data_IF_674317669151
#
_entry.id   IF_674317669151
#
_cell.length_a   1.000
_cell.length_b   1.000
_cell.length_c   1.000
_cell.angle_alpha   90.00
_cell.angle_beta   90.00
_cell.angle_gamma   90.00
#
_symmetry.space_group_name_H-M   'P 1'
#
loop_
_entity.id
_entity.type
_entity.pdbx_description
1 polymer ?
#
# COMPACT_ATOMS: atom_id res chain seq x y z
N UNK A 1 5.87 27.91 -16.11
CA UNK A 1 6.11 26.36 -17.26
C UNK A 1 6.25 27.33 -18.74
N UNK A 2 7.04 27.01 -19.56
CA UNK A 2 7.11 27.52 -20.66
C UNK A 2 6.43 26.67 -21.71
N UNK A 3 5.62 27.27 -22.77
CA UNK A 3 4.90 27.14 -23.57
C UNK A 3 5.05 25.36 -24.18
N UNK A 4 6.72 25.09 -24.64
CA UNK A 4 7.39 23.99 -24.86
C UNK A 4 7.64 22.67 -23.85
N UNK A 5 7.08 23.16 -22.62
CA UNK A 5 7.41 22.53 -21.47
C UNK A 5 6.09 21.89 -20.88
N UNK A 6 4.76 22.36 -21.55
CA UNK A 6 3.29 21.89 -21.19
C UNK A 6 3.53 21.19 -22.32
N UNK A 7 3.83 21.42 -23.44
CA UNK A 7 3.55 20.41 -24.78
C UNK A 7 4.23 18.90 -24.82
N UNK A 8 5.09 19.00 -23.78
CA UNK A 8 5.91 17.85 -23.86
C UNK A 8 5.54 17.33 -22.35
N UNK A 9 5.18 17.67 -21.56
CA UNK A 9 3.98 16.99 -20.71
C UNK A 9 2.91 16.58 -21.20
N UNK A 10 2.29 16.98 -21.73
CA UNK A 10 1.07 16.45 -22.80
C UNK A 10 1.04 15.34 -23.62
N UNK A 11 2.61 15.27 -24.01
CA UNK A 11 3.20 14.25 -24.98
C UNK A 11 3.43 12.92 -23.75
N UNK A 12 4.12 13.82 -22.95
CA UNK A 12 4.03 12.10 -21.98
C UNK A 12 2.95 11.62 -21.29
N UNK A 13 2.27 12.32 -21.11
CA UNK A 13 0.76 11.54 -20.69
C UNK A 13 -0.38 10.77 -21.61
N UNK A 14 0.33 11.53 -22.65
CA UNK A 14 -0.94 10.35 -23.69
C UNK A 14 0.03 8.79 -24.30
N UNK A 15 1.35 9.12 -24.31
CA UNK A 15 2.30 7.94 -24.38
C UNK A 15 1.93 7.04 -23.31
N UNK A 16 2.27 7.95 -21.92
CA UNK A 16 2.17 7.03 -20.63
C UNK A 16 0.58 6.30 -21.04
N UNK A 17 -0.73 6.83 -21.12
CA UNK A 17 -1.60 6.05 -21.16
C UNK A 17 -1.89 5.14 -21.97
N UNK A 18 -1.40 5.65 -23.18
CA UNK A 18 -1.07 4.65 -24.66
C UNK A 18 -0.49 3.43 -24.35
N UNK A 19 0.54 3.42 -23.75
CA UNK A 19 1.44 2.16 -22.81
C UNK A 19 0.52 1.42 -22.30
N UNK A 20 0.02 1.80 -20.82
CA UNK A 20 -0.50 1.06 -19.67
C UNK A 20 -1.79 1.08 -19.79
N UNK A 21 -2.49 1.93 -21.30
CA UNK A 21 -3.76 1.03 -21.44
C UNK A 21 -3.99 0.01 -22.47
N UNK A 22 -2.66 0.07 -23.38
CA UNK A 22 -2.72 -1.15 -24.32
C UNK A 22 -3.46 -2.51 -24.24
N UNK A 23 -3.50 -3.21 -22.95
CA UNK A 23 -3.98 -4.30 -22.46
C UNK A 23 -5.91 -4.14 -22.05
N UNK A 24 -6.32 -2.88 -22.23
CA UNK A 24 -7.83 -2.78 -21.91
C UNK A 24 -8.66 -3.17 -23.55
N UNK A 25 -7.97 -3.81 -24.42
CA UNK A 25 -8.58 -4.10 -25.34
C UNK A 25 -9.49 -2.85 -26.41
N UNK A 26 -10.28 -2.51 -26.69
CA UNK A 26 -11.00 -2.09 -27.73
C UNK A 26 -10.61 -0.59 -27.64
N UNK A 27 -10.54 0.44 -28.50
CA UNK A 27 -10.10 1.29 -28.89
C UNK A 27 -10.90 2.38 -27.96
N UNK A 28 -12.00 2.25 -27.87
CA UNK A 28 -12.95 3.08 -27.43
C UNK A 28 -12.78 2.65 -25.85
N UNK A 29 -12.58 1.57 -25.06
CA UNK A 29 -12.19 1.22 -23.96
C UNK A 29 -11.19 2.08 -23.38
N UNK A 30 -10.06 2.38 -24.35
CA UNK A 30 -8.77 2.77 -23.91
C UNK A 30 -8.79 4.33 -24.12
N UNK A 31 -10.13 4.58 -24.76
CA UNK A 31 -9.79 6.46 -24.99
C UNK A 31 -11.06 6.40 -23.46
N UNK A 32 -11.79 5.96 -23.37
CA UNK A 32 -12.46 6.17 -21.64
C UNK A 32 -12.00 6.12 -20.74
N UNK A 33 -10.96 4.53 -20.79
CA UNK A 33 -9.90 4.93 -19.81
C UNK A 33 -8.69 6.35 -19.49
N UNK A 34 -8.42 6.54 -20.99
CA UNK A 34 -7.66 7.96 -21.26
C UNK A 34 -8.32 8.75 -20.45
N UNK A 35 -10.08 9.11 -20.70
CA UNK A 35 -10.66 10.30 -20.38
C UNK A 35 -10.84 10.34 -18.85
N UNK A 36 -10.56 8.83 -18.27
CA UNK A 36 -11.54 8.84 -17.05
C UNK A 36 -10.13 9.39 -15.96
N UNK A 37 -8.92 8.78 -15.97
CA UNK A 37 -7.78 8.89 -15.76
C UNK A 37 -7.52 10.72 -16.03
N UNK A 38 -7.65 11.37 -17.13
CA UNK A 38 -7.53 12.74 -16.94
C UNK A 38 -8.48 13.55 -16.49
N UNK A 39 -9.99 12.94 -16.14
CA UNK A 39 -10.46 13.39 -15.17
C UNK A 39 -10.40 13.20 -13.41
N UNK A 40 -9.55 12.06 -13.08
CA UNK A 40 -9.03 12.10 -11.96
C UNK A 40 -7.89 13.45 -11.85
N UNK A 41 -7.11 13.64 -12.86
CA UNK A 41 -5.85 14.79 -12.94
C UNK A 41 -6.69 15.96 -12.71
N UNK A 42 -8.11 16.05 -13.22
CA UNK A 42 -8.31 17.71 -12.88
C UNK A 42 -9.21 17.89 -11.89
N UNK A 43 -9.01 19.39 -11.79
CA UNK A 43 -9.29 19.57 -10.37
C UNK A 43 -10.45 19.48 -10.14
N UNK A 44 -11.21 19.50 -9.08
CA UNK A 44 -12.73 19.68 -8.34
C UNK A 44 -12.48 18.77 -7.29
N UNK A 45 -13.41 18.71 -6.01
CA UNK A 45 -13.83 18.51 -4.86
C UNK A 45 -14.63 17.09 -5.00
N UNK A 46 -15.37 16.19 -5.95
CA UNK A 46 -15.56 15.06 -5.89
C UNK A 46 -14.78 14.56 -7.71
N UNK A 47 -14.42 13.12 -7.40
CA UNK A 47 -13.66 12.36 -8.43
C UNK A 47 -14.96 11.73 -8.55
N UNK A 48 -15.99 11.20 -8.32
CA UNK A 48 -16.86 10.58 -8.55
C UNK A 48 -17.26 10.48 -10.48
N UNK A 49 -18.11 9.79 -10.74
CA UNK A 49 -18.07 9.59 -12.89
C UNK A 49 -18.95 11.11 -12.93
N UNK A 50 -20.03 11.26 -12.10
CA UNK A 50 -20.71 12.24 -13.04
C UNK A 50 -20.21 13.99 -12.69
N UNK A 51 -19.42 14.26 -11.77
CA UNK A 51 -18.49 15.41 -11.78
C UNK A 51 -17.25 15.41 -12.69
N UNK A 52 -16.76 14.11 -12.54
CA UNK A 52 -15.82 13.87 -13.55
C UNK A 52 -16.34 14.61 -14.79
N UNK A 53 -16.94 13.74 -15.51
CA UNK A 53 -17.72 13.55 -16.75
C UNK A 53 -17.99 15.32 -17.55
N UNK A 54 -18.73 16.09 -16.47
CA UNK A 54 -18.93 17.17 -16.42
C UNK A 54 -17.68 18.01 -16.78
N UNK A 55 -16.81 17.72 -15.90
CA UNK A 55 -15.62 18.51 -16.35
C UNK A 55 -14.44 18.03 -17.96
N UNK A 56 -15.16 17.10 -18.21
CA UNK A 56 -14.36 16.56 -19.50
C UNK A 56 -15.06 16.82 -20.81
N UNK A 57 -14.30 17.53 -21.83
CA UNK A 57 -14.51 17.65 -23.08
C UNK A 57 -15.31 16.19 -23.78
N UNK A 58 -16.19 16.18 -24.37
CA UNK A 58 -17.05 14.75 -24.82
C UNK A 58 -17.08 14.03 -23.39
N UNK A 59 -16.83 14.32 -22.17
CA UNK A 59 -17.13 13.63 -20.83
C UNK A 59 -19.31 13.01 -21.15
N UNK A 60 -19.41 11.57 -21.58
CA UNK A 60 -20.54 10.76 -21.28
C UNK A 60 -21.01 10.12 -19.74
N UNK A 61 -21.40 10.38 -19.00
CA UNK A 61 -21.62 10.08 -17.60
C UNK A 61 -21.87 8.08 -17.78
N UNK A 62 -23.00 8.30 -18.82
CA UNK A 62 -23.42 6.59 -19.07
C UNK A 62 -22.49 6.24 -19.76
N UNK A 63 -20.85 6.38 -20.65
CA UNK A 63 -20.11 5.54 -21.12
C UNK A 63 -19.16 5.32 -20.08
N UNK A 64 -19.00 6.13 -19.12
CA UNK A 64 -18.07 6.21 -18.15
C UNK A 64 -18.48 5.61 -17.39
N UNK A 65 -19.78 5.33 -16.80
CA UNK A 65 -20.67 4.33 -16.21
C UNK A 65 -19.88 2.72 -16.70
N UNK A 66 -20.48 2.74 -18.10
CA UNK A 66 -20.53 1.47 -18.49
C UNK A 66 -18.83 0.84 -18.71
N UNK A 67 -18.35 1.86 -19.22
CA UNK A 67 -16.11 1.64 -18.68
C UNK A 67 -15.65 1.06 -17.60
N UNK A 68 -16.64 1.95 -16.38
CA UNK A 68 -15.73 1.95 -15.00
C UNK A 68 -16.80 0.17 -14.34
N UNK A 69 -17.98 0.33 -14.48
CA UNK A 69 -18.87 -0.68 -13.86
C UNK A 69 -19.58 -2.27 -14.56
N UNK A 70 -19.06 -2.26 -15.78
CA UNK A 70 -19.42 -2.90 -16.83
C UNK A 70 -18.22 -3.69 -17.73
N UNK A 71 -17.59 -2.81 -18.13
CA UNK A 71 -16.44 -2.94 -19.55
C UNK A 71 -15.65 -4.57 -18.84
N UNK A 72 -15.99 -5.05 -19.47
CA UNK A 72 -15.03 -6.67 -19.44
C UNK A 72 -13.30 -6.19 -19.95
N UNK A 73 -12.74 -5.64 -18.99
CA UNK A 73 -11.54 -5.81 -19.36
C UNK A 73 -10.21 -6.36 -17.87
N UNK A 74 -9.86 -6.55 -17.85
CA UNK A 74 -8.70 -7.05 -16.93
C UNK A 74 -7.86 -5.96 -16.30
N UNK A 75 -7.60 -6.13 -15.22
CA UNK A 75 -7.47 -4.59 -14.29
C UNK A 75 -5.56 -5.23 -14.22
N UNK A 76 -5.49 -6.45 -14.01
CA UNK A 76 -4.26 -7.15 -13.47
C UNK A 76 -3.33 -6.84 -14.62
N UNK A 77 -3.67 -7.14 -16.03
CA UNK A 77 -2.41 -6.75 -16.91
C UNK A 77 -2.10 -5.28 -16.42
N UNK A 78 -2.96 -4.15 -16.34
CA UNK A 78 -2.39 -2.41 -15.97
C UNK A 78 -1.83 -2.83 -15.39
N UNK A 79 -2.20 -3.22 -13.96
CA UNK A 79 -1.56 -3.07 -12.77
C UNK A 79 0.41 -3.48 -12.75
N UNK A 80 -0.16 -5.36 -13.55
CA UNK A 80 1.20 -5.85 -13.91
C UNK A 80 2.47 -4.61 -14.61
N UNK A 81 1.60 -4.36 -15.60
CA UNK A 81 2.36 -3.11 -16.79
C UNK A 81 3.05 -1.90 -16.02
N UNK A 82 2.51 -1.49 -15.40
CA UNK A 82 2.81 -0.33 -13.93
C UNK A 82 3.56 -0.31 -13.20
N UNK A 83 3.31 -1.77 -12.45
CA UNK A 83 4.26 -2.20 -11.57
C UNK A 83 5.65 -2.35 -11.97
N UNK A 84 5.61 -3.39 -13.09
CA UNK A 84 7.20 -3.43 -13.79
C UNK A 84 7.80 -1.65 -14.51
N UNK A 85 7.10 -1.15 -14.93
CA UNK A 85 7.94 0.21 -15.57
C UNK A 85 7.61 1.37 -13.98
N UNK A 86 7.16 1.52 -12.85
CA UNK A 86 7.62 1.76 -11.85
C UNK A 86 8.73 1.32 -11.20
N UNK A 87 9.21 0.09 -11.23
CA UNK A 87 10.09 -0.94 -10.89
C UNK A 87 11.51 0.20 -11.47
N UNK A 88 11.23 0.49 -12.68
CA UNK A 88 12.56 0.47 -13.30
C UNK A 88 13.01 2.04 -13.27
N UNK A 89 11.78 2.85 -13.20
CA UNK A 89 11.54 4.30 -13.23
C UNK A 89 11.85 4.85 -11.71
N UNK A 90 11.57 3.99 -10.66
CA UNK A 90 11.80 4.74 -9.44
C UNK A 90 12.86 3.55 -8.26
N UNK A 91 14.24 4.31 -9.01
CA UNK A 91 15.42 3.73 -8.06
C UNK A 91 15.91 4.42 -7.32
N UNK A 92 16.77 4.49 -6.17
CA UNK A 92 16.95 2.53 -5.78
C UNK A 92 15.80 2.44 -5.19
N UNK A 93 15.42 1.25 -5.11
CA UNK A 93 14.13 0.65 -4.83
C UNK A 93 14.57 0.62 -2.68
N UNK A 94 13.65 0.54 -1.89
CA UNK A 94 13.86 0.55 -0.68
C UNK A 94 13.40 -0.80 0.23
N UNK A 95 11.78 -0.91 -0.70
CA UNK A 95 10.94 -1.90 0.49
C UNK A 95 9.42 -1.61 -0.67
N UNK A 96 8.43 -2.97 0.00
CA UNK A 96 7.67 -3.05 -0.30
C UNK A 96 6.79 -3.48 1.33
N UNK A 97 5.66 -2.15 0.82
CA UNK A 97 4.59 -1.95 1.83
C UNK A 97 3.71 -2.27 2.04
N UNK A 98 3.43 -3.25 2.82
CA UNK A 98 1.87 -3.79 3.21
C UNK A 98 1.27 -3.01 4.33
N UNK A 99 0.09 -2.51 3.91
CA UNK A 99 -1.21 -1.89 4.59
C UNK A 99 -2.53 -1.88 4.54
N UNK A 100 -3.25 -1.70 5.35
CA UNK A 100 -5.19 -1.40 4.52
C UNK A 100 -5.65 0.30 4.84
N UNK A 101 -6.73 0.04 4.05
CA UNK A 101 -7.08 1.26 4.15
C UNK A 101 -8.55 1.53 4.04
N UNK A 102 -9.64 2.40 4.30
CA UNK A 102 -10.50 1.64 4.62
C UNK A 102 -11.58 3.32 4.02
N UNK A 103 -12.90 2.34 3.19
CA UNK A 103 -13.29 3.40 2.06
C UNK A 103 -14.72 3.81 2.94
N UNK A 104 -15.44 4.65 4.02
CA UNK A 104 -16.25 5.33 4.16
C UNK A 104 -17.52 5.02 3.31
N UNK A 105 -18.41 4.75 3.91
CA UNK A 105 -19.53 3.71 2.76
C UNK A 105 -20.91 4.19 3.82
N UNK A 106 -22.09 4.99 3.02
CA UNK A 106 -23.46 5.25 3.70
C UNK A 106 -24.59 4.20 3.72
N UNK A 107 -24.35 3.69 2.76
CA UNK A 107 -25.24 2.20 2.63
C UNK A 107 -24.49 1.39 2.59
N UNK A 108 -25.42 0.27 2.09
CA UNK A 108 -24.74 -1.49 2.79
C UNK A 108 -25.11 -2.21 1.17
N UNK A 109 -24.94 -1.59 0.33
CA UNK A 109 -25.07 -2.34 -1.58
C UNK A 109 -23.63 -2.24 -1.38
N UNK A 110 -22.66 -1.50 -1.15
CA UNK A 110 -21.05 -1.59 -1.64
C UNK A 110 -21.11 -2.98 -1.17
N UNK A 111 -19.90 -3.48 -2.34
CA UNK A 111 -19.19 -4.81 -2.73
C UNK A 111 -18.40 -4.76 -1.44
N UNK A 112 -18.47 -5.54 -0.47
CA UNK A 112 -17.26 -5.75 0.60
C UNK A 112 -17.67 -4.81 2.01
N UNK A 113 -18.77 -3.91 1.97
CA UNK A 113 -18.87 -3.25 3.21
C UNK A 113 -19.25 -4.19 4.16
N UNK A 114 -18.98 -3.54 5.37
CA UNK A 114 -19.69 -4.25 6.55
C UNK A 114 -19.12 -2.89 7.32
N UNK A 115 -19.93 -3.40 8.91
CA UNK A 115 -19.38 -2.46 9.95
C UNK A 115 -18.44 -3.31 10.62
N UNK A 116 -17.09 -2.67 10.01
CA UNK A 116 -15.79 -2.79 10.82
C UNK A 116 -14.89 -2.09 11.20
N UNK A 117 -14.16 -2.18 11.81
CA UNK A 117 -12.40 -1.57 12.10
C UNK A 117 -11.81 -0.86 10.87
N UNK A 118 -11.87 0.53 11.22
CA UNK A 118 -11.21 1.28 10.35
C UNK A 118 -10.44 2.06 10.93
N UNK A 119 -8.82 1.76 10.15
CA UNK A 119 -7.74 2.70 10.64
C UNK A 119 -8.22 4.61 10.07
N UNK A 120 -8.29 4.56 9.17
CA UNK A 120 -9.28 6.11 8.38
C UNK A 120 -10.15 6.60 8.99
N UNK A 121 -10.97 5.84 10.06
CA UNK A 121 -11.94 6.30 10.79
C UNK A 121 -12.00 6.11 12.46
N UNK A 122 -10.48 5.60 12.57
CA UNK A 122 -10.14 5.48 13.97
C UNK A 122 -11.00 4.60 14.75
N UNK A 123 -12.11 3.93 13.99
CA UNK A 123 -13.42 3.31 14.81
C UNK A 123 -13.69 2.61 14.41
N UNK A 124 -14.81 1.20 14.74
CA UNK A 124 -15.73 1.15 13.91
C UNK A 124 -16.69 1.78 13.65
N UNK A 125 -16.50 1.38 12.44
CA UNK A 125 -17.66 2.28 10.97
C UNK A 125 -18.23 1.18 9.81
N UNK A 126 -19.19 1.86 9.41
CA UNK A 126 -19.79 1.30 7.97
C UNK A 126 -18.35 1.66 6.91
N UNK A 127 -18.08 0.54 6.02
CA UNK A 127 -16.67 0.36 5.20
C UNK A 127 -16.37 -0.67 4.26
N UNK A 128 -15.96 -0.11 3.50
CA UNK A 128 -14.98 -1.08 2.73
C UNK A 128 -13.79 -1.27 2.92
N UNK A 129 -12.97 -2.37 3.05
CA UNK A 129 -11.22 -2.14 3.29
C UNK A 129 -11.00 -2.79 2.47
N UNK A 130 -9.43 -2.28 2.26
CA UNK A 130 -8.68 -2.79 1.08
C UNK A 130 -7.17 -2.64 1.61
N UNK A 131 -6.83 -4.15 1.33
CA UNK A 131 -5.36 -4.59 1.40
C UNK A 131 -4.54 -4.18 0.47
N UNK A 132 -3.47 -3.03 0.79
CA UNK A 132 -2.31 -2.24 -0.88
C UNK A 132 -1.28 -3.22 -0.78
N UNK A 133 -0.31 -3.67 -1.10
CA UNK A 133 1.11 -3.38 -1.81
C UNK A 133 1.61 -2.29 -2.45
N UNK A 134 2.70 -1.74 -1.44
CA UNK A 134 2.81 0.04 -2.19
C UNK A 134 4.48 -0.68 -2.38
N UNK A 135 4.99 -0.08 -3.80
CA UNK A 135 6.19 -0.10 -4.09
C UNK A 135 7.29 1.08 -3.29
N UNK A 136 7.63 0.92 -2.46
CA UNK A 136 8.81 2.21 -2.07
C UNK A 136 10.32 2.78 -2.14
N UNK A 137 10.14 3.50 -2.52
CA UNK A 137 12.20 4.64 -2.66
C UNK A 137 12.11 5.22 -1.18
N UNK A 138 13.33 5.95 -0.58
CA UNK A 138 13.32 6.50 0.70
C UNK A 138 12.36 8.14 0.33
N UNK A 139 11.86 8.15 -0.34
CA UNK A 139 11.21 9.89 -0.68
C UNK A 139 9.97 8.95 -0.99
N UNK A 140 9.39 8.66 -2.02
CA UNK A 140 8.24 8.02 -2.46
C UNK A 140 7.37 6.75 -2.26
N UNK A 141 6.52 6.28 -2.07
CA UNK A 141 6.17 5.59 -2.39
C UNK A 141 4.42 5.35 -3.07
N UNK A 142 4.14 4.32 -3.99
CA UNK A 142 3.29 4.11 -4.78
C UNK A 142 2.22 2.69 -4.48
N UNK A 143 1.19 2.64 -4.51
CA UNK A 143 0.75 1.27 -4.65
C UNK A 143 0.66 0.71 -5.77
N UNK A 144 1.35 -0.71 -5.74
CA UNK A 144 0.96 -1.16 -6.96
C UNK A 144 0.16 -2.64 -7.35
N UNK A 145 -0.56 -3.30 -6.05
CA UNK A 145 -1.64 -3.95 -6.18
C UNK A 145 -1.87 -3.65 -4.92
N UNK A 146 -4.10 -4.49 -5.01
CA UNK A 146 -4.99 -4.04 -4.31
C UNK A 146 -6.07 -5.54 -4.33
N UNK A 147 -5.79 -5.98 -2.76
CA UNK A 147 -7.23 -6.36 -2.70
C UNK A 147 -8.15 -6.06 -1.93
N UNK A 148 -9.37 -6.23 -2.24
CA UNK A 148 -10.69 -5.79 -1.49
C UNK A 148 -11.05 -7.04 -0.63
N UNK A 149 -10.70 -6.44 0.33
CA UNK A 149 -11.30 -7.69 1.79
C UNK A 149 -13.34 -7.60 1.61
N UNK A 150 -13.28 -9.13 1.51
CA UNK A 150 -14.23 -9.60 1.64
C UNK A 150 -14.74 -9.93 3.25
N UNK A 151 -15.46 -9.24 4.16
CA UNK A 151 -16.36 -9.84 5.47
C UNK A 151 -16.84 -11.23 5.07
N UNK A 152 -16.18 -12.23 5.88
CA UNK A 152 -17.24 -13.96 5.89
C UNK A 152 -18.68 -13.93 5.54
N UNK A 153 -19.31 -12.67 6.58
CA UNK A 153 -20.79 -12.74 6.08
C UNK A 153 -21.81 -12.55 4.92
N UNK A 154 -20.10 -11.97 4.08
CA UNK A 154 -20.42 -11.46 2.05
C UNK A 154 -19.71 -12.84 1.47
N UNK A 155 -18.84 -13.98 1.71
CA UNK A 155 -18.53 -14.79 1.36
C UNK A 155 -19.71 -16.18 1.25
N UNK A 156 -19.96 -15.38 2.56
CA UNK A 156 -21.67 -17.07 2.84
C UNK A 156 -22.84 -16.26 2.22
N UNK A 157 -22.79 -15.13 1.42
CA UNK A 157 -24.21 -14.74 0.75
C UNK A 157 -24.18 -15.20 -0.90
N UNK A 158 -24.10 -16.26 -1.02
CA UNK A 158 -23.88 -16.53 -2.70
C UNK A 158 -24.87 -15.42 -3.61
N UNK A 159 -26.05 -14.69 -3.40
CA UNK A 159 -27.01 -13.83 -3.78
C UNK A 159 -26.36 -12.64 -3.78
N UNK A 160 -25.66 -12.14 -2.71
CA UNK A 160 -25.26 -10.41 -2.96
C UNK A 160 -24.02 -10.68 -3.37
N UNK A 161 -23.11 -11.51 -3.65
CA UNK A 161 -21.76 -11.97 -4.31
C UNK A 161 -22.41 -11.75 -5.95
N UNK A 162 -23.45 -12.93 -6.04
CA UNK A 162 -23.73 -12.62 -7.61
C UNK A 162 -23.56 -11.06 -7.92
N UNK A 163 -25.34 -10.52 -6.97
CA UNK A 163 -25.34 -8.88 -7.46
C UNK A 163 -24.22 -8.00 -7.21
N UNK A 164 -23.49 -8.50 -6.56
CA UNK A 164 -22.65 -7.72 -6.79
C UNK A 164 -21.18 -7.65 -7.30
N UNK A 165 -21.44 -8.85 -8.57
CA UNK A 165 -20.69 -9.80 -9.67
C UNK A 165 -19.06 -9.95 -8.91
N UNK A 166 -18.96 -10.54 -7.90
CA UNK A 166 -18.26 -11.16 -7.59
C UNK A 166 -17.83 -12.12 -8.02
N UNK A 167 -16.91 -12.93 -8.67
CA UNK A 167 -16.72 -14.08 -9.22
C UNK A 167 -17.12 -15.53 -8.12
N UNK A 168 -17.22 -16.43 -8.83
CA UNK A 168 -18.13 -17.66 -8.00
C UNK A 168 -16.98 -18.22 -7.45
N UNK A 169 -17.54 -19.04 -6.44
CA UNK A 169 -16.32 -19.45 -5.47
C UNK A 169 -14.96 -18.94 -4.79
N UNK A 170 -15.23 -17.34 -5.01
CA UNK A 170 -14.60 -16.68 -3.77
C UNK A 170 -14.62 -16.86 -2.23
N UNK A 171 -13.74 -17.83 -2.15
CA UNK A 171 -13.52 -17.98 -0.86
C UNK A 171 -12.94 -16.65 0.36
N UNK A 172 -13.49 -17.01 1.67
CA UNK A 172 -12.78 -16.17 2.55
C UNK A 172 -11.26 -15.74 2.35
N UNK A 173 -11.03 -14.84 3.05
CA UNK A 173 -9.61 -14.67 2.94
C UNK A 173 -9.53 -13.59 4.12
N UNK A 174 -8.28 -14.30 5.25
CA UNK A 174 -8.36 -13.29 6.12
C UNK A 174 -7.11 -11.92 5.59
N UNK A 175 -7.13 -10.47 5.82
CA UNK A 175 -6.37 -9.41 5.44
C UNK A 175 -4.62 -9.99 5.47
N UNK A 176 -4.35 -11.19 5.92
CA UNK A 176 -3.01 -11.83 6.50
C UNK A 176 -2.59 -12.68 4.76
N UNK A 177 -4.08 -13.66 4.91
CA UNK A 177 -3.54 -14.12 3.53
C UNK A 177 -3.98 -13.50 2.21
N UNK A 178 -4.92 -12.50 2.13
CA UNK A 178 -4.56 -11.26 0.98
C UNK A 178 -3.48 -10.56 1.24
N UNK A 179 -2.58 -9.74 1.96
CA UNK A 179 -1.52 -9.55 1.44
C UNK A 179 -0.11 -10.29 1.19
N UNK A 180 -0.56 -11.89 1.66
CA UNK A 180 0.63 -13.14 1.39
C UNK A 180 0.27 -13.11 -0.59
N UNK A 181 -0.71 -12.95 -0.77
CA UNK A 181 -1.58 -13.31 -2.42
C UNK A 181 -1.09 -12.46 -3.35
N UNK A 182 -1.11 -10.67 -2.49
CA UNK A 182 -0.68 -9.64 -3.11
C UNK A 182 0.84 -9.70 -3.35
N UNK A 183 1.59 -10.51 -2.66
CA UNK A 183 3.11 -10.77 -2.49
C UNK A 183 3.37 -11.70 -3.73
N UNK A 184 2.48 -12.89 -4.14
CA UNK A 184 2.74 -13.58 -4.52
C UNK A 184 2.83 -13.09 -6.18
N UNK A 185 1.68 -12.14 -6.38
CA UNK A 185 1.54 -11.65 -7.60
C UNK A 185 2.39 -10.59 -7.99
N UNK A 186 3.53 -10.07 -6.81
CA UNK A 186 4.47 -9.32 -7.36
C UNK A 186 5.67 -9.64 -7.85
N UNK A 187 5.51 -11.38 -7.41
CA UNK A 187 6.63 -12.47 -7.35
C UNK A 187 6.50 -13.25 -8.76
N UNK A 188 5.40 -12.70 -9.07
CA UNK A 188 4.86 -13.64 -10.32
C UNK A 188 4.56 -12.47 -11.28
N UNK A 189 4.67 -11.01 -11.21
CA UNK A 189 5.31 -10.54 -12.08
C UNK A 189 6.72 -10.32 -12.26
N UNK A 190 7.21 -10.83 -11.58
CA UNK A 190 8.87 -10.66 -11.64
C UNK A 190 9.66 -9.68 -11.24
N UNK A 191 9.30 -8.87 -10.30
CA UNK A 191 9.44 -8.00 -9.83
C UNK A 191 10.81 -8.35 -8.64
N UNK A 192 11.61 -7.46 -8.58
CA UNK A 192 13.06 -7.67 -7.73
C UNK A 192 12.60 -7.94 -6.34
N UNK A 193 12.74 -8.69 -5.29
CA UNK A 193 12.44 -8.74 -3.94
C UNK A 193 13.17 -7.79 -3.25
N UNK A 194 11.60 -7.02 -2.38
CA UNK A 194 12.55 -6.45 -1.77
C UNK A 194 12.16 -6.58 -0.28
N UNK A 195 12.58 -6.05 0.66
CA UNK A 195 12.23 -5.85 2.53
C UNK A 195 10.69 -5.76 2.46
N UNK A 196 9.89 -6.61 3.39
CA UNK A 196 8.97 -6.77 3.74
C UNK A 196 8.41 -5.55 4.89
N UNK A 197 7.65 -4.48 4.67
CA UNK A 197 7.01 -3.45 5.98
C UNK A 197 5.82 -3.26 6.05
N UNK A 198 5.26 -4.10 7.39
CA UNK A 198 4.15 -3.62 7.98
C UNK A 198 3.93 -3.11 8.81
N UNK A 199 2.52 -3.04 9.63
CA UNK A 199 2.58 -2.58 11.22
C UNK A 199 2.26 -4.04 11.78
N UNK A 200 2.02 -3.64 13.22
CA UNK A 200 1.66 -4.95 13.88
C UNK A 200 0.40 -5.64 14.07
N UNK A 201 -0.60 -4.65 13.14
CA UNK A 201 -1.49 -5.57 12.87
C UNK A 201 -1.04 -7.11 11.86
N UNK A 202 -0.47 -7.11 11.37
CA UNK A 202 0.87 -7.79 10.19
C UNK A 202 1.72 -8.24 10.87
N UNK A 203 2.80 -7.76 11.71
CA UNK A 203 4.00 -8.17 12.01
C UNK A 203 3.72 -9.07 13.42
N UNK A 204 2.26 -9.05 14.28
CA UNK A 204 1.69 -9.87 15.41
C UNK A 204 1.62 -11.54 14.97
N UNK A 205 1.21 -11.32 13.42
CA UNK A 205 1.05 -12.51 12.61
C UNK A 205 1.96 -13.31 12.56
N UNK A 206 2.26 -14.89 12.96
CA UNK A 206 3.24 -15.61 13.05
C UNK A 206 2.82 -16.26 11.48
N UNK A 207 1.79 -16.12 11.12
CA UNK A 207 1.45 -16.84 9.81
C UNK A 207 2.28 -15.64 8.62
N UNK A 208 1.83 -14.98 8.83
CA UNK A 208 2.59 -13.87 8.24
C UNK A 208 4.08 -14.15 7.85
N UNK A 209 4.61 -13.71 9.17
CA UNK A 209 6.26 -13.51 9.09
C UNK A 209 6.57 -15.40 8.37
N UNK A 210 6.03 -16.00 8.56
CA UNK A 210 6.72 -17.69 8.18
C UNK A 210 6.32 -17.34 6.79
N UNK A 211 5.16 -16.88 6.74
CA UNK A 211 4.87 -16.58 4.55
C UNK A 211 5.61 -15.90 4.41
N UNK A 212 6.30 -15.19 4.57
CA UNK A 212 7.39 -14.24 4.20
C UNK A 212 8.38 -15.03 4.13
N UNK A 213 8.87 -15.34 5.06
CA UNK A 213 10.18 -16.68 5.04
C UNK A 213 9.83 -17.75 4.04
N UNK A 214 9.24 -18.43 4.02
CA UNK A 214 8.82 -19.04 2.74
C UNK A 214 8.90 -19.15 1.20
N UNK A 215 8.81 -17.19 1.14
CA UNK A 215 9.02 -16.81 -0.40
C UNK A 215 10.42 -16.23 -0.30
N UNK A 216 11.11 -16.59 0.88
CA UNK A 216 12.71 -15.67 0.91
C UNK A 216 12.69 -14.35 0.64
N UNK A 217 11.62 -13.74 1.46
CA UNK A 217 11.61 -12.30 1.44
C UNK A 217 11.55 -11.85 3.14
N UNK A 218 13.04 -10.69 2.98
CA UNK A 218 13.19 -10.41 3.97
C UNK A 218 11.93 -9.15 4.70
N UNK A 219 12.63 -8.72 5.74
CA UNK A 219 11.02 -8.07 6.55
C UNK A 219 11.81 -7.32 7.84
N UNK A 220 10.60 -6.30 7.76
CA UNK A 220 10.85 -5.04 8.86
C UNK A 220 9.34 -5.19 9.87
N UNK A 221 8.72 -5.87 10.77
CA UNK A 221 7.54 -5.60 10.98
C UNK A 221 7.52 -4.95 12.33
N UNK A 222 6.12 -3.93 12.17
CA UNK A 222 6.09 -3.37 13.87
C UNK A 222 5.24 -4.98 14.58
N UNK A 223 5.61 -4.46 15.83
CA UNK A 223 4.85 -6.21 16.60
C UNK A 223 4.76 -4.81 17.94
N UNK A 224 3.53 -5.72 18.84
CA UNK A 224 3.18 -5.31 19.87
C UNK A 224 4.12 -5.29 21.10
N UNK A 225 3.93 -4.08 22.05
CA UNK A 225 5.16 -4.19 23.24
C UNK A 225 4.47 -5.56 23.94
N UNK A 226 3.59 -6.34 24.13
CA UNK A 226 3.16 -7.37 25.16
C UNK A 226 3.75 -8.97 24.21
N UNK A 227 4.12 -8.63 23.17
CA UNK A 227 4.50 -9.99 22.23
C UNK A 227 5.75 -10.45 22.65
N UNK A 228 5.62 -11.96 22.99
CA UNK A 228 6.29 -12.48 23.82
C UNK A 228 7.29 -13.03 23.35
N UNK A 229 9.12 -12.93 23.58
CA UNK A 229 10.26 -13.49 23.12
C UNK A 229 11.03 -14.32 24.09
N UNK A 230 12.09 -15.49 23.66
CA UNK A 230 13.42 -15.71 24.35
C UNK A 230 14.26 -14.43 23.84
N UNK A 231 15.01 -14.35 25.08
CA UNK A 231 16.60 -13.22 24.67
C UNK A 231 17.62 -14.21 24.41
N UNK A 232 17.15 -15.52 24.44
CA UNK A 232 18.56 -16.22 24.21
C UNK A 232 17.79 -17.60 23.63
N UNK A 233 18.32 -18.26 22.24
CA UNK A 233 17.61 -19.11 21.37
C UNK A 233 17.47 -20.46 22.19
N UNK A 234 16.28 -20.90 22.05
CA UNK A 234 15.60 -21.97 23.16
C UNK A 234 15.33 -23.10 22.25
N UNK A 235 15.89 -24.21 22.43
CA UNK A 235 15.83 -25.63 22.08
C UNK A 235 14.13 -26.06 22.31
N UNK A 236 13.23 -26.78 21.50
CA UNK A 236 12.43 -27.16 21.47
C UNK A 236 12.61 -29.22 22.72
N UNK A 237 12.43 -28.57 23.84
CA UNK A 237 12.34 -30.11 24.69
C UNK A 237 11.15 -30.92 24.34
N UNK A 238 11.83 -32.07 23.86
CA UNK A 238 10.68 -33.63 23.74
C UNK A 238 10.74 -33.56 25.39
N UNK A 239 9.35 -34.02 25.78
CA UNK A 239 9.30 -34.76 27.12
C UNK A 239 9.67 -36.49 26.96
N UNK A 240 10.63 -36.87 27.90
CA UNK A 240 10.55 -38.21 27.88
C UNK A 240 8.58 -39.07 27.58
N UNK A 241 9.21 -40.35 27.43
CA UNK A 241 7.24 -40.34 27.51
C UNK A 241 7.35 -41.08 28.78
N UNK A 242 6.01 -41.54 28.97
CA UNK A 242 5.53 -41.41 30.43
C UNK A 242 5.29 -43.02 30.49
N UNK A 243 5.77 -43.95 31.26
CA UNK A 243 5.39 -45.18 31.52
C UNK A 243 4.21 -45.03 31.85
N UNK A 244 2.56 -45.52 31.11
CA UNK A 244 1.11 -45.33 31.96
C UNK A 244 0.36 -44.74 30.78
N UNK A 245 -0.78 -44.70 31.27
CA UNK A 245 -1.71 -44.24 30.42
C UNK A 245 -2.36 -43.23 30.87
N UNK A 246 -2.13 -42.35 29.86
CA UNK A 246 -2.63 -40.77 29.83
C UNK A 246 -1.88 -40.20 28.41
N UNK A 247 -2.83 -38.84 28.23
CA UNK A 247 -2.27 -38.12 27.46
C UNK A 247 -0.51 -37.75 27.26
N UNK A 248 0.04 -37.50 25.69
CA UNK A 248 1.20 -37.70 25.69
C UNK A 248 1.75 -36.04 25.76
N UNK A 249 2.90 -36.06 26.59
CA UNK A 249 3.10 -34.28 26.73
C UNK A 249 3.83 -34.15 25.93
N UNK A 250 2.78 -32.84 25.75
CA UNK A 250 3.61 -31.60 24.42
C UNK A 250 4.76 -31.25 24.85
N UNK A 251 5.60 -31.64 23.51
CA UNK A 251 7.08 -30.66 23.48
C UNK A 251 6.83 -29.48 24.05
N UNK A 252 7.99 -28.37 24.74
CA UNK A 252 7.70 -27.29 25.27
C UNK A 252 9.34 -26.52 25.08
N UNK A 253 9.33 -25.37 24.79
CA UNK A 253 10.56 -25.00 25.20
C UNK A 253 10.45 -24.33 26.51
N UNK A 254 12.30 -24.51 27.06
CA UNK A 254 12.68 -24.18 28.27
C UNK A 254 13.18 -22.72 28.30
N UNK A 255 12.98 -22.32 29.49
CA UNK A 255 12.86 -20.75 30.12
C UNK A 255 11.20 -20.30 30.33
N UNK A 256 11.28 -19.29 30.63
CA UNK A 256 10.24 -18.22 30.80
C UNK A 256 10.36 -17.07 29.80
N UNK A 257 9.30 -17.08 28.56
CA UNK A 257 9.05 -15.97 27.61
C UNK A 257 9.24 -14.54 28.45
N UNK A 258 9.61 -13.40 27.56
CA UNK A 258 9.42 -12.00 28.64
C UNK A 258 8.91 -11.61 27.50
N UNK A 259 7.84 -10.43 27.79
CA UNK A 259 7.29 -9.17 27.09
C UNK A 259 8.35 -8.44 26.59
N UNK A 260 8.13 -7.63 25.07
CA UNK A 260 9.20 -7.14 24.53
C UNK A 260 9.39 -5.55 25.21
N UNK A 261 8.19 -5.20 26.23
CA UNK A 261 8.28 -4.27 26.97
C UNK A 261 9.36 -4.25 28.65
N UNK A 262 9.13 -5.21 28.71
CA UNK A 262 10.26 -5.93 29.83
C UNK A 262 11.54 -6.12 29.80
N UNK A 263 11.73 -6.83 28.37
CA UNK A 263 12.98 -6.82 27.91
C UNK A 263 13.49 -5.62 27.40
N UNK A 264 12.74 -4.69 26.82
CA UNK A 264 13.62 -3.07 26.79
C UNK A 264 13.57 -2.17 27.74
N UNK A 265 13.10 -2.40 28.80
CA UNK A 265 12.92 -1.83 29.67
C UNK A 265 14.31 -2.31 30.46
N UNK A 266 14.70 -3.75 31.16
CA UNK A 266 15.86 -3.94 31.45
C UNK A 266 17.20 -3.98 30.63
N UNK A 267 17.53 -3.53 29.37
CA UNK A 267 18.28 -3.08 28.97
C UNK A 267 18.95 -2.14 29.23
N UNK A 268 20.69 -2.25 29.17
CA UNK A 268 21.33 -0.90 30.10
C UNK A 268 21.41 0.12 29.12
N UNK A 269 21.84 1.13 29.59
CA UNK A 269 21.69 2.56 28.76
C UNK A 269 22.64 2.65 27.52
N UNK A 270 23.92 2.23 27.26
CA UNK A 270 24.79 1.51 26.94
C UNK A 270 24.31 0.88 25.45
N UNK A 271 23.16 0.03 25.23
CA UNK A 271 22.57 -0.78 24.45
C UNK A 271 21.74 0.44 23.25
N UNK A 272 21.49 1.44 24.26
CA UNK A 272 21.02 2.48 23.67
C UNK A 272 21.58 3.78 22.86
N UNK A 273 21.00 3.34 21.13
CA UNK A 273 22.06 4.51 20.30
C UNK A 273 20.99 5.38 19.51
N UNK A 274 21.62 6.90 19.73
CA UNK A 274 20.66 7.73 19.01
C UNK A 274 21.17 8.14 17.21
N UNK A 275 20.36 7.46 16.63
CA UNK A 275 20.21 7.10 14.75
C UNK A 275 19.42 8.45 14.18
N UNK A 276 20.10 9.30 13.39
CA UNK A 276 19.40 9.39 12.30
C UNK A 276 19.04 8.92 11.01
N UNK A 277 18.18 8.45 11.00
CA UNK A 277 17.36 8.07 9.60
C UNK A 277 17.32 8.48 8.08
N UNK A 278 16.70 10.10 8.71
CA UNK A 278 16.91 10.95 7.37
C UNK A 278 16.79 12.41 7.49
N UNK A 279 16.81 13.25 6.46
CA UNK A 279 16.70 14.31 6.48
C UNK A 279 15.23 14.92 6.45
N UNK A 280 14.79 15.67 7.50
CA UNK A 280 13.92 16.43 7.28
C UNK A 280 13.34 18.09 6.68
N UNK A 281 12.03 18.43 6.15
CA UNK A 281 12.38 19.72 6.37
C UNK A 281 12.77 20.47 6.51
N UNK A 282 12.45 19.94 8.13
CA UNK A 282 12.35 20.39 9.79
C UNK A 282 13.83 20.59 10.47
N UNK A 283 14.67 19.74 9.89
CA UNK A 283 15.86 19.09 10.46
C UNK A 283 16.06 17.55 10.47
N UNK A 284 17.17 17.18 10.35
CA UNK A 284 17.53 15.94 11.07
C UNK A 284 16.50 15.10 11.90
N UNK A 285 15.94 14.25 11.16
CA UNK A 285 14.90 12.98 11.92
C UNK A 285 15.97 11.83 12.97
N UNK A 286 15.80 11.81 13.78
CA UNK A 286 16.82 10.93 14.78
C UNK A 286 16.09 10.42 15.97
N UNK A 287 16.13 9.57 16.66
CA UNK A 287 16.03 9.08 17.92
C UNK A 287 17.11 7.95 18.56
N UNK A 288 16.43 7.90 19.42
CA UNK A 288 16.97 6.56 20.45
C UNK A 288 16.57 5.05 19.96
N UNK A 289 17.54 4.64 19.91
CA UNK A 289 17.37 2.50 19.40
C UNK A 289 17.98 2.11 19.97
N UNK A 290 17.64 0.53 20.25
CA UNK A 290 18.42 -0.72 20.60
C UNK A 290 17.82 -1.84 19.98
N UNK A 291 18.79 -2.74 19.40
CA UNK A 291 18.75 -3.53 18.37
C UNK A 291 19.28 -4.51 19.43
N UNK A 292 18.79 -5.95 19.03
CA UNK A 292 19.16 -7.42 19.80
C UNK A 292 18.55 -8.71 19.05
N UNK A 293 19.39 -9.62 18.96
CA UNK A 293 18.57 -10.91 18.83
C UNK A 293 17.72 -11.34 19.41
N UNK A 294 16.57 -12.11 19.11
CA UNK A 294 15.71 -12.65 20.17
C UNK A 294 14.94 -13.73 19.51
N UNK A 295 14.50 -14.70 19.75
CA UNK A 295 13.54 -16.11 19.17
C UNK A 295 12.14 -15.25 19.72
N UNK A 296 11.05 -15.21 18.90
CA UNK A 296 9.47 -15.03 18.95
C UNK A 296 9.24 -16.11 19.65
N UNK A 297 8.07 -16.25 21.09
CA UNK A 297 8.29 -17.14 21.73
C UNK A 297 6.28 -17.73 21.61
N UNK A 298 5.84 -17.49 20.75
CA UNK A 298 4.61 -17.33 20.15
C UNK A 298 4.09 -17.96 18.42
N UNK A 299 3.46 -18.75 18.65
CA UNK A 299 2.56 -18.83 16.62
C UNK A 299 3.54 -20.15 16.87
N UNK A 300 4.29 -21.30 17.43
CA UNK A 300 4.82 -22.59 17.43
C UNK A 300 3.77 -23.10 17.19
N UNK A 301 3.55 -24.06 15.88
CA UNK A 301 2.75 -24.66 15.29
C UNK A 301 3.96 -26.71 16.09
N UNK A 302 3.31 -27.59 16.35
CA UNK A 302 3.44 -28.90 16.32
C UNK A 302 4.51 -29.12 15.26
N UNK A 303 3.77 -29.71 14.29
CA UNK A 303 4.91 -30.10 13.06
C UNK A 303 5.67 -28.89 12.45
N UNK A 304 5.57 -27.81 12.53
CA UNK A 304 6.46 -27.01 11.91
C UNK A 304 7.84 -26.92 12.38
N UNK A 305 8.80 -25.76 11.55
CA UNK A 305 10.50 -26.17 12.31
C UNK A 305 10.72 -24.99 13.18
N UNK A 306 11.37 -24.89 13.81
CA UNK A 306 11.65 -24.11 15.29
C UNK A 306 11.61 -22.57 14.63
N UNK A 307 10.87 -21.76 15.26
CA UNK A 307 10.87 -20.19 14.59
C UNK A 307 12.87 -19.51 14.62
N UNK A 308 13.19 -19.46 13.75
CA UNK A 308 14.45 -18.98 13.88
C UNK A 308 14.29 -17.36 14.66
N UNK A 309 15.92 -17.16 15.45
CA UNK A 309 16.08 -15.90 15.95
C UNK A 309 15.98 -15.26 14.65
N UNK A 310 15.46 -13.63 15.00
CA UNK A 310 15.07 -12.66 14.53
C UNK A 310 15.85 -11.37 15.15
N UNK A 311 16.04 -10.41 14.59
CA UNK A 311 16.50 -9.10 15.29
C UNK A 311 15.17 -8.45 15.71
N UNK A 312 15.66 -7.57 17.01
CA UNK A 312 14.11 -7.06 17.43
C UNK A 312 14.71 -5.75 17.68
N UNK A 313 14.55 -4.77 16.55
CA UNK A 313 14.50 -3.30 16.94
C UNK A 313 12.96 -2.63 17.96
N UNK A 314 14.37 -1.77 18.95
CA UNK A 314 13.19 -1.04 19.86
C UNK A 314 13.85 0.87 19.24
N UNK A 315 12.15 1.44 19.78
CA UNK A 315 12.54 2.76 19.68
C UNK A 315 12.24 3.25 21.13
N UNK A 316 12.80 4.25 22.08
CA UNK A 316 12.88 5.27 23.04
C UNK A 316 12.40 6.59 22.76
N UNK A 317 11.34 6.76 22.46
CA UNK A 317 11.04 8.63 21.95
C UNK A 317 11.54 9.25 23.11
N UNK A 318 12.40 10.38 22.81
CA UNK A 318 12.60 11.46 23.84
C UNK A 318 11.44 11.59 25.04
N UNK A 319 10.52 11.70 24.27
CA UNK A 319 9.11 12.13 25.35
C UNK A 319 8.86 10.98 26.01
N UNK A 320 8.57 9.95 25.35
CA UNK A 320 8.33 8.71 26.50
C UNK A 320 9.24 8.39 27.53
N UNK A 321 8.57 8.25 29.01
CA UNK A 321 9.00 7.58 29.93
C UNK A 321 10.01 5.66 29.30
N UNK A 322 9.67 5.53 28.52
CA UNK A 322 9.54 4.16 28.25
C UNK A 322 9.26 3.64 26.64
N UNK A 323 10.01 2.80 26.08
CA UNK A 323 10.31 2.15 24.57
C UNK A 323 9.00 1.95 24.80
N UNK A 324 8.26 2.44 23.14
CA UNK A 324 7.00 2.42 22.84
C UNK A 324 6.67 1.63 21.65
N UNK A 325 8.07 1.52 20.69
CA UNK A 325 7.76 0.89 19.30
C UNK A 325 8.39 -0.43 19.45
N UNK A 326 8.44 -1.54 18.77
CA UNK A 326 9.28 -2.35 18.80
C UNK A 326 8.79 -2.94 17.12
N UNK A 327 10.03 -3.68 16.21
CA UNK A 327 9.86 -4.65 14.82
C UNK A 327 10.37 -5.88 15.18
N UNK A 328 10.24 -7.11 14.48
CA UNK A 328 10.81 -7.89 14.30
C UNK A 328 11.28 -8.09 12.58
N UNK A 329 12.72 -8.74 12.20
CA UNK A 329 13.27 -8.23 11.31
C UNK A 329 14.44 -9.91 11.01
N UNK A 330 14.01 -10.48 9.75
CA UNK A 330 14.86 -11.50 9.42
C UNK A 330 16.03 -11.04 8.75
N UNK A 331 16.12 -9.97 8.69
CA UNK A 331 17.68 -9.83 7.99
C UNK A 331 18.47 -9.98 8.12
N UNK A 332 19.54 -10.55 7.20
CA UNK A 332 20.90 -10.78 8.09
C UNK A 332 21.79 -10.29 9.10
N UNK A 333 22.85 -10.92 9.92
CA UNK A 333 23.02 -10.91 11.05
C UNK A 333 24.33 -9.88 11.27
N UNK A 334 24.85 -9.52 10.31
CA UNK A 334 25.76 -8.09 9.67
C UNK A 334 24.68 -7.14 9.24
N UNK A 335 23.76 -6.95 9.46
CA UNK A 335 23.15 -5.35 8.86
C UNK A 335 22.94 -4.47 10.11
N UNK A 336 23.27 -3.21 9.44
CA UNK A 336 23.60 -2.01 10.32
C UNK A 336 22.23 -2.04 10.96
N UNK A 337 22.73 -1.45 12.27
CA UNK A 337 21.39 -0.98 13.23
C UNK A 337 20.60 0.58 12.50
N UNK A 338 21.56 1.25 11.71
CA UNK A 338 20.98 2.35 11.02
C UNK A 338 20.31 2.23 9.81
N UNK A 339 21.11 1.07 8.85
CA UNK A 339 19.83 0.36 8.01
C UNK A 339 18.04 -0.74 8.56
N UNK A 340 18.45 -0.80 9.67
CA UNK A 340 17.07 -1.58 10.47
C UNK A 340 16.33 -0.54 10.44
N UNK A 341 16.37 0.88 10.99
CA UNK A 341 16.06 1.87 11.73
C UNK A 341 15.20 2.76 10.20
N UNK A 342 15.87 2.64 9.24
CA UNK A 342 15.69 3.53 8.21
C UNK A 342 14.27 2.28 7.65
N UNK A 343 14.42 1.20 7.44
CA UNK A 343 12.86 0.44 6.86
C UNK A 343 12.25 0.42 7.96
N UNK A 344 12.15 0.48 9.31
CA UNK A 344 11.29 0.62 9.77
C UNK A 344 10.49 1.95 10.04
N UNK A 345 10.95 2.92 9.81
CA UNK A 345 10.95 4.29 9.77
C UNK A 345 10.08 4.42 8.24
N UNK A 346 10.28 3.92 7.30
CA UNK A 346 9.58 3.94 5.97
C UNK A 346 8.52 3.75 5.94
N UNK A 347 7.77 3.10 6.59
CA UNK A 347 6.43 2.51 6.22
C UNK A 347 5.14 3.78 6.57
N UNK A 348 5.20 4.95 7.56
CA UNK A 348 4.78 6.01 7.66
C UNK A 348 4.30 6.33 6.05
N UNK A 349 5.58 6.53 5.08
CA UNK A 349 5.05 6.64 4.14
C UNK A 349 3.48 6.05 3.43
N UNK A 350 3.22 5.23 3.63
CA UNK A 350 1.84 4.36 3.20
C UNK A 350 0.86 5.49 3.86
N UNK A 351 0.72 6.09 4.82
CA UNK A 351 -0.31 6.79 5.62
C UNK A 351 0.07 8.41 5.02
N UNK A 352 0.93 9.08 4.25
CA UNK A 352 1.08 10.15 3.35
C UNK A 352 0.63 9.77 1.85
N UNK A 353 1.13 8.48 1.26
CA UNK A 353 0.54 8.02 0.11
C UNK A 353 -1.27 7.84 0.00
N UNK A 354 -1.90 7.09 1.24
CA UNK A 354 -3.46 7.35 1.05
C UNK A 354 -3.97 7.99 1.11
N UNK A 355 -3.35 9.56 1.89
CA UNK A 355 -3.98 10.88 2.14
C UNK A 355 -4.00 11.41 0.49
N UNK A 356 -3.09 11.58 0.29
CA UNK A 356 -2.60 12.23 -1.17
C UNK A 356 -3.73 11.23 -2.52
N UNK A 357 -3.75 9.81 -2.05
CA UNK A 357 -4.54 9.01 -3.31
C UNK A 357 -5.96 9.70 -3.23
N UNK A 358 -6.30 9.42 -1.94
CA UNK A 358 -7.95 10.14 -1.34
C UNK A 358 -8.28 11.67 -1.77
N UNK A 359 -7.60 12.38 -1.01
CA UNK A 359 -7.54 13.97 -1.15
C UNK A 359 -7.63 14.48 -2.71
N UNK A 360 -6.37 13.88 -3.31
CA UNK A 360 -5.84 14.62 -4.68
C UNK A 360 -6.96 13.56 -6.13
N UNK A 361 -6.85 12.33 -5.36
CA UNK A 361 -7.11 12.26 -7.07
C UNK A 361 -8.50 11.00 -6.60
N UNK A 362 -9.04 11.01 -5.18
CA UNK A 362 -10.56 10.39 -5.51
C UNK A 362 -10.45 9.08 -5.42
N UNK A 363 -9.72 8.62 -4.52
CA UNK A 363 -9.24 6.83 -4.37
C UNK A 363 -10.89 6.24 -3.59
N UNK A 364 -11.28 7.01 -2.47
CA UNK A 364 -12.06 6.60 -1.93
C UNK A 364 -14.23 7.31 -2.20
N UNK A 365 -13.89 7.87 -3.32
CA UNK A 365 -14.80 8.61 -4.34
C UNK A 365 -15.40 7.52 -5.65
N UNK A 366 -15.44 6.56 -5.30
CA UNK A 366 -16.32 5.45 -6.22
C UNK A 366 -17.48 5.16 -5.54
N UNK A 367 -18.51 5.55 -6.27
CA UNK A 367 -20.24 5.43 -5.99
C UNK A 367 -20.83 4.08 -5.99
N UNK A 368 -20.10 3.38 -7.11
CA UNK A 368 -20.48 2.01 -7.57
C UNK A 368 -20.89 1.07 -6.68
N UNK A 369 -21.19 0.14 -6.97
CA UNK A 369 -21.26 -1.34 -5.93
C UNK A 369 -20.68 -2.28 -6.36
N UNK A 370 -20.24 -2.26 -7.34
CA UNK A 370 -19.65 -3.64 -7.99
C UNK A 370 -18.27 -3.96 -7.70
N UNK A 371 -17.44 -5.44 -7.95
CA UNK A 371 -16.70 -6.25 -7.75
C UNK A 371 -15.75 -5.35 -8.66
N UNK A 372 -16.22 -5.36 -9.88
CA UNK A 372 -15.42 -4.73 -11.06
C UNK A 372 -14.97 -3.46 -11.28
N UNK A 373 -16.06 -2.80 -10.80
CA UNK A 373 -16.23 -1.23 -10.75
C UNK A 373 -14.73 -0.69 -9.85
N UNK A 374 -15.24 -1.56 -8.89
CA UNK A 374 -13.89 -1.28 -7.69
C UNK A 374 -12.40 -1.06 -8.35
N UNK A 375 -12.31 -2.12 -8.47
CA UNK A 375 -11.09 -2.41 -9.03
C UNK A 375 -10.60 -1.57 -10.09
N UNK A 376 -11.75 -1.75 -11.08
CA UNK A 376 -11.12 -0.71 -12.32
C UNK A 376 -10.98 0.98 -11.73
N UNK A 377 -11.30 1.26 -10.80
CA UNK A 377 -11.83 2.67 -10.48
C UNK A 377 -10.49 2.72 -9.67
N UNK A 378 -9.62 2.30 -8.93
CA UNK A 378 -8.52 1.54 -7.92
C UNK A 378 -7.49 2.04 -8.79
N UNK A 379 -7.58 1.02 -10.06
CA UNK A 379 -6.37 0.80 -10.69
C UNK A 379 -6.14 2.35 -11.85
N UNK A 380 -7.30 2.59 -12.27
CA UNK A 380 -7.07 3.98 -12.74
C UNK A 380 -6.71 5.30 -12.06
N UNK A 381 -6.70 5.35 -10.43
CA UNK A 381 -6.37 6.38 -9.19
C UNK A 381 -4.62 5.81 -9.60
N UNK A 382 -4.68 4.68 -9.66
CA UNK A 382 -3.03 4.11 -9.22
C UNK A 382 -2.27 4.81 -10.59
N UNK A 383 -2.80 4.79 -12.00
CA UNK A 383 -2.04 5.52 -13.44
C UNK A 383 -2.13 6.90 -12.98
N UNK A 384 -3.50 7.49 -12.57
CA UNK A 384 -3.37 9.19 -12.52
C UNK A 384 -2.10 9.03 -11.57
N UNK A 385 -2.27 8.72 -9.96
CA UNK A 385 -0.90 8.62 -9.61
C UNK A 385 0.30 9.07 -9.67
N UNK A 386 1.13 7.28 -10.55
CA UNK A 386 2.38 7.03 -11.15
C UNK A 386 2.74 8.04 -11.68
N UNK A 387 1.52 8.99 -12.90
CA UNK A 387 1.59 9.73 -13.52
C UNK A 387 2.50 11.26 -13.25
N UNK A 388 1.65 11.37 -12.10
CA UNK A 388 1.81 12.50 -11.03
C UNK A 388 3.85 12.14 -10.54
N UNK A 389 3.68 11.33 -9.76
CA UNK A 389 4.98 10.62 -9.06
C UNK A 389 5.73 11.04 -10.14
N UNK A 390 5.78 10.12 -11.34
CA UNK A 390 7.26 10.07 -12.36
C UNK A 390 7.14 11.89 -13.04
N UNK A 391 6.25 12.84 -13.63
CA UNK A 391 6.60 13.87 -13.54
C UNK A 391 7.06 14.71 -12.35
N UNK A 392 6.67 14.27 -10.96
CA UNK A 392 7.53 15.13 -10.03
C UNK A 392 9.16 14.91 -10.43
N UNK A 393 9.49 13.36 -10.20
CA UNK A 393 11.13 13.23 -10.31
C UNK A 393 12.03 13.68 -11.32
N UNK A 394 11.48 14.83 -12.85
CA UNK A 394 11.40 14.82 -13.78
C UNK A 394 12.19 16.31 -13.26
N UNK A 395 11.52 17.35 -12.18
CA UNK A 395 11.49 18.25 -11.55
C UNK A 395 13.15 18.56 -11.15
N UNK A 396 14.00 19.24 -11.86
CA UNK A 396 15.53 19.12 -11.56
C UNK A 396 15.67 20.33 -10.69
N UNK A 397 14.91 20.85 -10.18
CA UNK A 397 14.98 22.02 -9.24
C UNK A 397 14.99 21.55 -7.73
N UNK A 398 16.07 22.07 -6.57
CA UNK A 398 15.27 22.09 -5.25
C UNK A 398 14.54 22.92 -4.80
N UNK A 399 13.45 22.77 -3.88
CA UNK A 399 12.75 21.87 -3.51
C UNK A 399 11.75 21.72 -5.27
N UNK A 400 12.18 19.65 -4.81
CA UNK A 400 11.08 19.04 -5.72
C UNK A 400 9.68 19.61 -5.03
N UNK A 401 8.58 19.96 -6.16
CA UNK A 401 7.50 20.06 -5.58
C UNK A 401 6.62 19.20 -5.41
N UNK A 402 5.53 19.01 -4.14
CA UNK A 402 4.78 18.37 -3.25
C UNK A 402 3.82 18.03 -4.30
N UNK A 403 3.14 16.46 -4.28
CA UNK A 403 1.84 16.49 -5.10
C UNK A 403 0.87 16.96 -5.61
N UNK A 404 0.56 17.93 -4.66
CA UNK A 404 -0.60 18.89 -5.12
C UNK A 404 -0.03 20.14 -6.04
N UNK A 405 1.08 20.65 -5.51
CA UNK A 405 1.76 21.20 -6.51
C UNK A 405 2.09 20.67 -7.89
N UNK A 406 2.50 19.43 -8.05
CA UNK A 406 2.73 19.01 -9.05
C UNK A 406 1.50 18.42 -9.81
N UNK A 407 0.40 18.35 -9.16
CA UNK A 407 -1.44 18.12 -9.94
C UNK A 407 -1.45 19.61 -10.19
N UNK A 408 -1.37 20.58 -9.36
CA UNK A 408 -1.64 22.00 -10.17
C UNK A 408 -1.43 22.18 -11.49
N UNK A 409 0.43 22.03 -11.40
CA UNK A 409 0.80 22.61 -12.55
C UNK A 409 -0.03 21.27 -13.92
N UNK A 410 0.23 20.54 -13.47
CA UNK A 410 -0.58 19.76 -14.56
C UNK A 410 -2.14 20.32 -14.74
N UNK A 411 -2.38 20.92 -14.43
CA UNK A 411 -4.19 21.64 -14.76
C UNK A 411 -3.82 22.60 -15.45
N UNK A 412 -2.51 22.97 -16.09
CA UNK A 412 -2.22 23.84 -17.41
C UNK A 412 -2.34 22.87 -18.18
N UNK A 413 -1.49 22.15 -18.33
CA UNK A 413 -1.30 20.91 -19.72
C UNK A 413 -3.12 20.93 -20.07
N UNK A 414 -3.79 19.99 -18.77
CA UNK A 414 -4.79 19.89 -19.28
C UNK A 414 -5.82 20.58 -19.77
N UNK A 415 -6.09 21.32 -19.54
CA UNK A 415 -6.91 22.67 -19.75
C UNK A 415 -6.90 22.90 -21.30
N UNK A 416 -4.99 22.64 -21.16
CA UNK A 416 -4.76 23.17 -22.92
C UNK A 416 -5.19 21.86 -23.65
N UNK A 417 -4.69 21.03 -23.89
CA UNK A 417 -4.89 19.66 -24.05
C UNK A 417 -6.76 19.67 -24.42
N UNK A 418 -7.48 19.85 -23.24
CA UNK A 418 -9.02 19.99 -23.40
C UNK A 418 -9.59 21.03 -24.18
N UNK A 419 -8.82 22.47 -24.23
CA UNK A 419 -9.04 23.37 -25.07
C UNK A 419 -10.07 24.19 -23.94
N UNK A 420 -11.15 23.60 -23.18
CA UNK A 420 -11.86 24.65 -22.44
C UNK A 420 -11.55 24.76 -20.69
N UNK A 421 -11.61 25.53 -19.98
CA UNK A 421 -11.61 25.81 -18.32
C UNK A 421 -12.53 24.59 -17.78
N UNK A 422 -12.33 23.73 -17.37
CA UNK A 422 -13.00 23.03 -16.43
C UNK A 422 -14.14 23.65 -15.48
N UNK A 423 -13.69 24.59 -15.11
CA UNK A 423 -14.44 25.51 -13.57
C UNK A 423 -15.23 26.33 -14.16
N UNK A 424 -15.10 27.13 -15.81
CA UNK A 424 -15.63 28.11 -15.99
C UNK A 424 -16.40 27.91 -17.53
N UNK A 425 -15.82 26.58 -17.80
CA UNK A 425 -16.52 26.69 -19.33
C UNK A 425 -15.62 27.56 -20.00
N UNK A 426 -15.41 28.24 -20.16
CA UNK A 426 -14.76 29.19 -21.51
C UNK A 426 -13.62 28.12 -21.97
N UNK A 427 -13.85 29.05 -23.44
CA UNK A 427 -12.84 28.39 -24.36
C UNK A 427 -10.91 28.78 -23.41
N UNK A 428 -10.25 27.67 -23.41
CA UNK A 428 -8.68 28.23 -23.10
C UNK A 428 -8.12 28.69 -24.18
N UNK A 429 -8.18 30.51 -24.20
CA UNK A 429 -7.81 30.71 -25.60
C UNK A 429 -6.33 31.15 -24.72
N UNK A 430 -5.47 30.40 -25.83
CA UNK A 430 -4.19 30.65 -26.21
C UNK A 430 -4.15 31.98 -27.15
N UNK A 431 -3.66 32.58 -26.55
CA UNK A 431 -3.05 33.54 -27.04
C UNK A 431 -1.68 33.28 -27.94
N UNK A 432 -1.94 33.27 -29.21
CA UNK A 432 -0.70 32.45 -30.37
C UNK A 432 -1.42 31.33 -31.05
N UNK A 433 -2.31 32.08 -31.88
CA UNK A 433 -2.34 31.15 -33.50
C UNK A 433 -0.81 31.40 -34.12
N UNK A 434 -0.50 29.36 -33.75
CA UNK A 434 0.52 28.82 -34.27
C UNK A 434 0.22 29.04 -36.01
N UNK A 435 0.31 30.38 -37.13
CA UNK A 435 0.44 30.48 -38.62
C UNK A 435 1.54 29.55 -38.99
N UNK A 436 1.83 28.46 -39.43
CA UNK A 436 2.44 27.71 -40.67
C UNK A 436 4.03 27.38 -39.33
#
# INVERSE_FOLDING_TARGET
>A
MKTRELQSCANRLEEFLVTMLASVGRSERRHHGSLYVQGLLLDGERKSIEPLAERLPGGNVQALQQFVGQSPWAWEPVRCLLAQHLQEELLPLAGWIIDDTGFPKQGQESVGVARQYSGTLGKVGNCQVAVGVHLTTESESMPLDWALYLPQAWTEDGERCRKAGIPEKTPFRTKIQLALELIDHLLAWKLSRQPVLADAGYGNNTEFRQGLADRQLHYVLGVESNTAVWEKPTQRVQPRPRAGRGRPRRPYYGGQPRALRDLATALPSEAWRTLTWRQGSQGPQRGRFAACRVQPAHGHVRDKPELEPVWLLMEWPSEAAAPTKYWFSNLPEGVSRRRLVRLAKLRWRVEQNYQQLKEELGLDHYEGRGWQGWHHHVTLVCLAYAFLLLERQRYKKTPIPTLPEARRCLQLVLIRMIGVCPTCHRPAVGRGSLTT
#
